data_IF_424293240695
#
_entry.id   IF_424293240695
#
_cell.length_a   1.000
_cell.length_b   1.000
_cell.length_c   1.000
_cell.angle_alpha   90.00
_cell.angle_beta   90.00
_cell.angle_gamma   90.00
#
_symmetry.space_group_name_H-M   'P 1'
#
loop_
_entity.id
_entity.type
_entity.pdbx_description
1 polymer ?
#
# COMPACT_ATOMS: atom_id res chain seq x y z
N UNK A 1 -3.97 -28.66 -8.42
CA UNK A 1 -4.84 -27.85 -7.48
C UNK A 1 -5.24 -28.54 -6.21
N UNK A 2 -5.16 -28.18 -4.99
CA UNK A 2 -5.89 -28.21 -3.93
C UNK A 2 -7.35 -28.11 -4.29
N UNK A 3 -8.36 -29.03 -4.16
CA UNK A 3 -9.81 -28.66 -3.75
C UNK A 3 -10.37 -28.56 -2.48
N UNK A 4 -10.52 -27.21 -2.59
CA UNK A 4 -10.65 -26.49 -1.36
C UNK A 4 -12.53 -26.99 -1.45
N UNK A 5 -13.15 -27.05 -0.32
CA UNK A 5 -14.56 -27.33 -0.63
C UNK A 5 -15.15 -25.81 -0.60
N UNK A 6 -16.04 -25.30 -1.20
CA UNK A 6 -16.20 -23.90 -1.76
C UNK A 6 -16.97 -23.46 -0.11
N UNK A 7 -16.29 -22.10 0.20
CA UNK A 7 -16.79 -21.65 1.57
C UNK A 7 -16.65 -19.86 1.60
N UNK A 8 -17.74 -18.67 1.55
CA UNK A 8 -17.16 -17.67 1.26
C UNK A 8 -17.24 -17.01 2.87
N UNK A 9 -16.60 -15.71 2.48
CA UNK A 9 -16.26 -14.94 3.53
C UNK A 9 -17.61 -14.47 4.13
N UNK A 10 -17.34 -14.12 5.47
CA UNK A 10 -18.47 -13.69 5.73
C UNK A 10 -18.48 -11.83 6.39
N UNK A 11 -17.57 -11.45 5.75
CA UNK A 11 -17.51 -10.04 5.81
C UNK A 11 -17.13 -9.47 4.51
N UNK A 12 -15.95 -10.28 3.12
CA UNK A 12 -16.09 -9.35 2.31
C UNK A 12 -16.24 -10.01 1.18
N UNK A 13 -16.84 -11.01 1.35
CA UNK A 13 -17.28 -11.80 0.07
C UNK A 13 -16.20 -12.41 -0.67
N UNK A 14 -15.55 -12.19 -0.39
CA UNK A 14 -14.18 -13.21 -1.23
C UNK A 14 -14.57 -14.79 -0.74
N UNK A 15 -13.92 -15.76 -1.92
CA UNK A 15 -14.13 -16.52 -1.91
C UNK A 15 -12.88 -17.99 -2.09
N UNK A 16 -13.02 -19.19 -2.04
CA UNK A 16 -12.21 -20.57 -2.37
C UNK A 16 -11.49 -20.04 -3.70
N UNK A 17 -12.28 -18.98 -4.88
CA UNK A 17 -11.75 -18.81 -5.97
C UNK A 17 -10.17 -18.17 -5.60
N UNK A 18 -9.89 -17.75 -4.96
CA UNK A 18 -8.60 -17.21 -4.57
C UNK A 18 -7.56 -18.31 -3.99
N UNK A 19 -6.86 -19.48 -4.40
CA UNK A 19 -5.93 -20.24 -3.87
C UNK A 19 -5.22 -20.06 -3.02
N UNK A 20 -4.96 -18.64 -2.32
CA UNK A 20 -4.34 -18.67 -0.67
C UNK A 20 -5.16 -18.43 0.48
N UNK A 21 -6.57 -18.56 -0.04
CA UNK A 21 -7.67 -17.94 0.72
C UNK A 21 -7.97 -18.96 2.09
N UNK A 22 -7.62 -18.69 3.54
CA UNK A 22 -8.23 -19.28 4.65
C UNK A 22 -9.20 -18.70 5.27
N UNK A 23 -10.13 -19.40 6.10
CA UNK A 23 -11.15 -18.78 6.99
C UNK A 23 -10.44 -19.16 8.54
N UNK A 24 -11.54 -18.44 9.24
CA UNK A 24 -11.15 -18.73 10.52
C UNK A 24 -12.59 -19.58 11.25
N UNK A 25 -12.54 -20.02 12.76
CA UNK A 25 -13.60 -20.41 12.92
C UNK A 25 -14.83 -19.71 12.50
N UNK A 26 -14.78 -18.42 12.31
CA UNK A 26 -16.06 -17.65 12.40
C UNK A 26 -16.24 -17.81 10.53
N UNK A 27 -15.62 -17.90 10.09
CA UNK A 27 -15.87 -17.79 8.83
C UNK A 27 -15.35 -16.41 7.97
N UNK A 28 -14.26 -16.07 8.19
CA UNK A 28 -13.94 -14.61 8.16
C UNK A 28 -12.50 -15.07 7.47
N UNK A 29 -11.93 -14.66 6.17
CA UNK A 29 -10.67 -14.86 5.56
C UNK A 29 -9.57 -13.86 6.24
N UNK A 30 -8.42 -14.96 5.78
CA UNK A 30 -7.03 -14.15 6.03
C UNK A 30 -6.88 -12.87 5.62
N UNK A 31 -7.91 -12.62 4.08
CA UNK A 31 -7.55 -11.35 3.50
C UNK A 31 -7.93 -10.00 4.64
N UNK A 32 -9.63 -10.15 4.95
CA UNK A 32 -9.71 -9.40 6.10
C UNK A 32 -8.99 -8.95 7.43
N UNK A 33 -8.23 -10.24 7.97
CA UNK A 33 -7.55 -10.30 9.29
C UNK A 33 -6.12 -9.45 8.61
N UNK A 34 -5.59 -10.07 7.53
CA UNK A 34 -4.52 -8.83 6.86
C UNK A 34 -4.70 -7.32 6.97
N UNK A 35 -5.65 -7.50 6.39
CA UNK A 35 -6.10 -6.00 6.30
C UNK A 35 -6.30 -5.23 7.36
N UNK A 36 -6.91 -5.52 8.15
CA UNK A 36 -6.83 -4.81 9.91
C UNK A 36 -6.00 -4.78 10.39
N UNK A 37 -5.18 -5.72 10.62
CA UNK A 37 -3.52 -5.49 11.64
C UNK A 37 -2.52 -4.96 10.65
N UNK A 38 -2.64 -4.37 8.84
CA UNK A 38 -1.77 -3.88 8.31
C UNK A 38 -2.21 -2.52 8.36
N UNK A 39 -3.57 -2.17 8.05
CA UNK A 39 -4.50 -1.23 8.27
C UNK A 39 -4.00 -0.10 9.38
N UNK A 40 -4.13 -1.10 10.25
CA UNK A 40 -4.43 -0.26 11.83
C UNK A 40 -3.00 0.07 12.33
N UNK A 41 -1.77 -0.37 11.22
CA UNK A 41 -0.83 0.30 11.68
C UNK A 41 0.06 1.44 10.26
N UNK A 42 -0.63 1.36 9.50
CA UNK A 42 0.00 2.65 8.39
C UNK A 42 -1.27 3.35 7.70
N UNK A 43 -1.65 4.03 8.84
CA UNK A 43 -2.95 4.76 8.19
C UNK A 43 -2.65 6.35 8.47
N UNK A 44 -2.96 7.39 7.71
CA UNK A 44 -3.05 8.80 8.08
C UNK A 44 -3.61 9.34 9.14
N UNK A 45 -2.26 9.94 9.66
CA UNK A 45 -2.87 10.52 11.21
C UNK A 45 -3.26 12.11 11.23
N UNK A 46 -3.23 12.62 10.22
CA UNK A 46 -3.33 13.98 9.85
C UNK A 46 -2.33 14.50 10.29
N UNK A 47 -2.23 15.87 10.75
CA UNK A 47 -1.01 16.88 10.83
C UNK A 47 0.62 16.07 11.02
N UNK A 48 0.53 14.96 12.05
CA UNK A 48 1.88 13.86 12.32
C UNK A 48 2.15 13.15 11.11
N UNK A 49 1.16 12.61 10.05
CA UNK A 49 1.56 11.88 8.97
C UNK A 49 2.17 12.97 7.85
N UNK A 50 1.33 14.65 7.99
CA UNK A 50 2.28 15.64 7.11
C UNK A 50 3.59 15.78 7.02
N UNK A 51 3.92 16.13 8.53
CA UNK A 51 5.29 16.23 9.33
C UNK A 51 6.48 15.30 8.28
N UNK A 52 5.72 13.46 8.33
CA UNK A 52 6.58 12.77 7.88
C UNK A 52 6.55 12.94 6.82
N UNK A 53 5.65 12.96 5.87
CA UNK A 53 5.84 13.21 4.19
C UNK A 53 6.65 14.32 4.18
N UNK A 54 6.55 15.41 4.65
CA UNK A 54 7.58 16.69 4.07
C UNK A 54 8.67 16.33 4.08
N UNK A 55 9.03 15.76 5.62
CA UNK A 55 10.20 15.45 6.35
C UNK A 55 11.24 13.88 4.91
N UNK A 56 10.59 13.34 4.60
CA UNK A 56 10.92 12.35 3.56
C UNK A 56 11.16 12.79 1.65
N UNK A 57 10.17 14.33 1.86
CA UNK A 57 10.30 14.69 0.58
C UNK A 57 12.12 15.95 0.59
N UNK A 58 12.10 16.65 1.82
CA UNK A 58 13.21 17.37 2.54
C UNK A 58 14.39 16.18 2.13
N UNK A 59 14.84 15.07 3.34
CA UNK A 59 15.78 13.96 2.87
C UNK A 59 15.87 13.89 1.35
N UNK A 60 15.06 13.55 0.31
CA UNK A 60 15.31 13.40 -1.03
C UNK A 60 16.16 14.52 -1.91
N UNK A 61 14.98 15.49 -1.43
CA UNK A 61 15.66 17.20 -2.22
C UNK A 61 17.53 17.33 -1.60
N UNK A 62 17.79 16.88 -0.42
CA UNK A 62 19.19 17.41 0.28
C UNK A 62 19.73 15.99 -0.30
N UNK A 63 19.64 15.16 -0.25
CA UNK A 63 20.25 13.87 -0.47
C UNK A 63 20.29 14.00 -2.53
N UNK A 64 19.51 14.70 -3.40
CA UNK A 64 19.48 15.20 -4.36
C UNK A 64 20.54 16.34 -5.24
N UNK A 65 20.73 16.95 -3.99
CA UNK A 65 21.80 17.95 -4.13
C UNK A 65 22.99 18.26 -5.09
N UNK A 66 23.16 18.64 -5.81
CA UNK A 66 23.90 19.21 -7.00
C UNK A 66 24.16 18.19 -7.80
N UNK A 67 22.66 17.01 -7.73
CA UNK A 67 23.00 16.09 -8.86
C UNK A 67 21.54 16.57 -9.78
N UNK A 68 21.38 15.67 -11.16
CA UNK A 68 20.64 15.96 -12.01
C UNK A 68 19.55 15.99 -11.45
N UNK A 69 19.06 14.86 -10.85
CA UNK A 69 17.68 14.26 -10.60
C UNK A 69 18.25 14.01 -8.75
N UNK A 70 16.65 13.95 -7.99
CA UNK A 70 16.28 13.88 -7.14
C UNK A 70 16.00 12.46 -6.60
N UNK A 71 15.81 11.58 -7.49
CA UNK A 71 15.36 10.33 -7.13
C UNK A 71 14.51 9.62 -8.62
N UNK A 72 14.69 7.91 -8.34
CA UNK A 72 14.37 7.53 -9.51
C UNK A 72 13.23 6.36 -8.95
N UNK A 73 11.80 6.83 -9.56
CA UNK A 73 10.29 5.97 -9.90
C UNK A 73 9.97 5.38 -10.87
N UNK A 74 10.28 3.46 -10.15
CA UNK A 74 9.85 2.76 -10.44
C UNK A 74 8.26 2.65 -10.74
N UNK A 75 7.79 2.42 -12.57
CA UNK A 75 6.32 2.82 -12.53
C UNK A 75 6.09 1.28 -13.42
N UNK A 76 4.97 0.78 -13.22
CA UNK A 76 4.86 -0.58 -12.92
C UNK A 76 3.50 -0.46 -14.23
N UNK A 77 2.67 0.38 -14.23
CA UNK A 77 1.59 1.01 -15.09
C UNK A 77 0.46 0.99 -14.30
N UNK A 78 0.18 0.69 -12.85
CA UNK A 78 -0.53 0.78 -11.80
C UNK A 78 -0.90 2.31 -11.68
N UNK A 79 -2.16 2.01 -11.30
CA UNK A 79 -2.43 3.51 -10.44
C UNK A 79 -1.67 4.40 -9.30
N UNK A 80 -0.76 2.85 -8.61
CA UNK A 80 0.10 3.64 -6.78
C UNK A 80 0.96 3.75 -7.34
N UNK A 81 1.49 3.15 -8.88
CA UNK A 81 3.07 3.84 -9.05
C UNK A 81 3.30 5.01 -9.99
N UNK A 82 1.86 5.69 -10.58
CA UNK A 82 1.64 6.70 -11.15
C UNK A 82 1.51 7.63 -10.51
N UNK A 83 0.64 7.41 -9.34
CA UNK A 83 -0.09 8.36 -8.33
C UNK A 83 1.54 9.09 -7.69
N UNK A 84 2.09 7.71 -7.21
CA UNK A 84 3.85 8.06 -6.46
C UNK A 84 4.31 8.74 -7.44
N UNK A 85 4.19 8.73 -8.76
CA UNK A 85 5.03 9.89 -9.84
C UNK A 85 4.51 11.68 -9.77
N UNK A 86 2.95 11.48 -9.82
CA UNK A 86 2.39 12.74 -9.80
C UNK A 86 2.87 13.23 -8.35
N UNK A 87 2.53 12.69 -7.05
CA UNK A 87 3.31 12.93 -5.87
C UNK A 87 4.01 13.83 -5.79
N UNK A 88 5.34 12.87 -6.29
CA UNK A 88 6.71 13.31 -6.26
C UNK A 88 6.60 14.70 -7.26
N UNK A 89 6.32 14.85 -8.00
CA UNK A 89 6.52 15.81 -9.03
C UNK A 89 5.81 17.05 -8.69
N UNK A 90 4.28 16.68 -7.80
CA UNK A 90 3.30 17.77 -6.88
C UNK A 90 4.33 18.62 -5.78
N UNK A 91 5.36 18.06 -5.77
CA UNK A 91 6.16 18.97 -4.01
C UNK A 91 7.37 19.20 -4.59
N UNK A 92 7.73 19.08 -5.81
CA UNK A 92 8.93 19.56 -7.15
C UNK A 92 10.15 18.48 -6.60
N UNK A 93 9.56 17.13 -6.48
CA UNK A 93 10.94 16.53 -6.80
C UNK A 93 11.56 15.97 -8.43
N UNK A 94 12.60 16.30 -8.87
CA UNK A 94 13.23 16.24 -10.08
C UNK A 94 13.34 15.20 -10.47
#
# INVERSE_FOLDING_TARGET
MKEHTYQICTRCVMDTTDPDITFNEVGECNLCSNFLEKRAKHNYNGAESDIKFRNIVSEIKKAGKGKEYDCVIGLSGGIDSSYAAYIAKKNGLR
#
